data_IF_513791996004
#
_entry.id   IF_513791996004
#
_cell.length_a   1.000
_cell.length_b   1.000
_cell.length_c   1.000
_cell.angle_alpha   90.00
_cell.angle_beta   90.00
_cell.angle_gamma   90.00
#
_symmetry.space_group_name_H-M   'P 1'
#
loop_
_entity.id
_entity.type
_entity.pdbx_description
1 polymer ?
#
# COMPACT_ATOMS: atom_id res chain seq x y z
N UNK A 1 12.35 -3.17 -16.36
CA UNK A 1 12.30 -2.61 -14.97
C UNK A 1 10.65 -3.14 -14.37
N UNK A 2 10.60 -3.32 -13.20
CA UNK A 2 9.63 -4.13 -12.63
C UNK A 2 8.20 -2.77 -12.36
N UNK A 3 7.33 -2.91 -13.03
CA UNK A 3 6.29 -2.32 -13.33
C UNK A 3 5.40 -1.94 -12.26
N UNK A 4 5.63 -0.47 -11.79
CA UNK A 4 4.25 -0.36 -10.60
C UNK A 4 2.95 0.68 -10.96
N UNK A 5 2.37 0.18 -10.76
CA UNK A 5 0.62 0.93 -11.03
C UNK A 5 0.21 1.08 -9.56
N UNK A 6 -0.47 2.39 -9.70
CA UNK A 6 -1.09 3.11 -8.24
C UNK A 6 -2.89 3.01 -8.58
N UNK A 7 -3.86 2.16 -8.11
CA UNK A 7 -5.10 2.62 -8.38
C UNK A 7 -5.58 4.10 -8.15
N UNK A 8 -6.73 4.59 -8.25
CA UNK A 8 -6.42 6.22 -7.65
C UNK A 8 -7.24 5.75 -6.39
N UNK A 9 -8.18 4.66 -5.33
CA UNK A 9 -8.06 5.04 -4.49
C UNK A 9 -6.24 5.09 -3.51
N UNK A 10 -5.24 4.19 -4.19
CA UNK A 10 -4.05 4.40 -3.33
C UNK A 10 -3.98 5.55 -3.36
N UNK A 11 -4.07 6.27 -4.51
CA UNK A 11 -3.27 7.76 -4.89
C UNK A 11 -3.61 8.49 -3.37
N UNK A 12 -5.41 8.37 -3.61
CA UNK A 12 -6.25 8.81 -2.29
C UNK A 12 -5.49 8.69 -1.25
N UNK A 13 -5.53 7.02 -0.74
CA UNK A 13 -5.09 6.62 0.67
C UNK A 13 -3.63 7.15 0.70
N UNK A 14 -2.53 7.49 -0.06
CA UNK A 14 -1.83 8.12 0.06
C UNK A 14 -1.62 9.58 0.66
N UNK A 15 -2.39 10.06 -0.15
CA UNK A 15 -2.52 11.92 0.02
C UNK A 15 -3.29 11.82 1.87
N UNK A 16 -4.02 11.25 1.73
CA UNK A 16 -4.57 11.01 3.17
C UNK A 16 -4.03 10.88 4.14
N UNK A 17 -3.13 9.61 4.12
CA UNK A 17 -2.19 9.63 5.47
C UNK A 17 -0.46 10.27 5.60
N UNK A 18 -0.55 11.41 4.21
CA UNK A 18 0.46 12.23 4.43
C UNK A 18 -0.12 13.60 4.96
N UNK A 19 -1.21 13.87 4.64
CA UNK A 19 -1.99 14.94 5.35
C UNK A 19 -2.49 14.81 6.39
N UNK A 20 -2.81 13.29 7.24
CA UNK A 20 -2.54 13.40 8.53
C UNK A 20 -1.42 13.12 9.50
N UNK A 21 -0.72 12.57 8.92
CA UNK A 21 0.65 12.60 9.22
C UNK A 21 1.62 14.13 9.91
N UNK A 22 0.74 14.97 8.47
CA UNK A 22 1.11 16.63 8.73
C UNK A 22 1.15 17.46 9.65
N UNK A 23 -0.50 17.41 9.78
CA UNK A 23 -1.30 17.57 10.50
C UNK A 23 -1.12 17.19 11.90
N UNK A 24 -0.98 16.06 12.01
CA UNK A 24 -0.51 15.29 14.02
C UNK A 24 0.83 15.59 14.40
N UNK A 25 1.91 15.49 13.48
CA UNK A 25 3.62 15.96 13.81
C UNK A 25 4.11 16.99 12.89
N UNK A 26 4.45 16.75 11.78
CA UNK A 26 5.29 17.58 10.87
C UNK A 26 4.83 17.27 9.46
N UNK A 27 4.99 18.51 8.51
CA UNK A 27 5.23 17.90 7.12
C UNK A 27 6.55 17.31 6.76
N UNK A 28 7.50 17.31 7.26
CA UNK A 28 9.16 17.13 7.37
C UNK A 28 8.75 14.82 7.64
N UNK A 29 7.65 14.80 9.15
CA UNK A 29 7.50 13.38 9.04
C UNK A 29 6.64 12.89 7.87
N UNK A 30 5.47 13.61 7.68
CA UNK A 30 4.80 13.15 6.51
C UNK A 30 5.60 12.90 5.29
N UNK A 31 6.35 13.22 4.67
CA UNK A 31 7.34 13.28 3.67
C UNK A 31 8.30 12.25 3.55
N UNK A 32 8.58 11.85 5.16
CA UNK A 32 9.39 10.74 5.62
C UNK A 32 8.74 9.33 5.24
N UNK A 33 7.64 9.46 5.78
CA UNK A 33 6.86 8.54 5.77
C UNK A 33 6.00 7.99 4.50
N UNK A 34 6.14 9.08 3.55
CA UNK A 34 5.19 8.94 2.29
C UNK A 34 6.57 8.04 1.35
N UNK A 35 7.87 8.46 1.66
CA UNK A 35 8.81 8.12 0.70
C UNK A 35 8.98 6.94 0.96
N UNK A 36 8.73 6.19 2.14
CA UNK A 36 8.89 4.66 2.87
C UNK A 36 7.52 4.06 1.94
N UNK A 37 6.31 4.56 2.28
CA UNK A 37 5.50 3.66 1.61
C UNK A 37 5.98 3.62 0.32
N UNK A 38 6.51 4.09 -0.58
CA UNK A 38 7.04 4.24 -2.04
C UNK A 38 8.12 3.43 -2.22
N UNK A 39 8.85 3.76 -1.16
CA UNK A 39 10.11 2.51 -1.43
C UNK A 39 10.06 1.24 -1.29
N UNK A 40 8.82 0.59 -0.23
CA UNK A 40 8.37 -0.46 0.37
C UNK A 40 7.72 -1.07 -0.69
N UNK A 41 6.54 -0.15 -1.70
CA UNK A 41 6.26 -0.64 -3.40
C UNK A 41 7.21 -0.90 -4.36
N UNK A 42 7.57 -0.33 -3.90
CA UNK A 42 8.96 -0.64 -5.44
C UNK A 42 10.33 -1.95 -5.05
N UNK A 43 10.07 -2.07 -3.31
CA UNK A 43 10.70 -3.37 -3.40
C UNK A 43 9.89 -4.45 -3.37
N UNK A 44 8.70 -4.38 -3.01
CA UNK A 44 7.40 -5.29 -3.16
C UNK A 44 8.05 -5.79 -4.86
N UNK A 45 7.64 -4.89 -5.77
CA UNK A 45 7.62 -4.85 -7.47
C UNK A 45 8.30 -5.82 -7.92
N UNK A 46 9.49 -6.18 -7.40
CA UNK A 46 10.91 -6.78 -7.19
C UNK A 46 10.58 -8.46 -7.18
N UNK A 47 9.75 -8.81 -5.93
CA UNK A 47 9.62 -9.92 -5.22
C UNK A 47 8.37 -10.33 -4.86
N UNK A 48 7.02 -9.85 -5.03
CA UNK A 48 5.99 -9.67 -4.58
C UNK A 48 5.10 -11.06 -4.07
N UNK A 49 5.66 -11.95 -4.34
CA UNK A 49 4.74 -13.21 -3.35
C UNK A 49 6.09 -13.30 -2.11
N UNK A 50 7.20 -13.45 -2.08
CA UNK A 50 7.76 -13.82 -1.43
C UNK A 50 7.81 -12.49 0.11
N UNK A 51 7.59 -11.57 -0.56
CA UNK A 51 7.54 -10.30 1.03
C UNK A 51 5.81 -10.31 1.28
N UNK A 52 5.01 -10.19 0.31
CA UNK A 52 3.75 -10.32 0.84
C UNK A 52 2.91 -11.66 1.39
N UNK A 53 2.06 -11.49 2.08
CA UNK A 53 0.98 -12.07 2.53
C UNK A 53 -0.32 -12.28 1.66
N UNK A 54 -1.17 -13.46 1.04
CA UNK A 54 -2.18 -13.09 0.46
C UNK A 54 -3.28 -13.08 1.46
N UNK A 55 -4.35 -12.44 1.48
CA UNK A 55 -5.44 -11.96 1.65
C UNK A 55 -6.73 -12.15 1.25
N UNK A 56 -6.65 -13.69 1.63
CA UNK A 56 -7.56 -14.32 0.70
C UNK A 56 -9.43 -14.13 1.19
N UNK A 57 -9.09 -13.35 2.63
CA UNK A 57 -10.67 -12.60 2.70
C UNK A 57 -11.09 -11.54 2.37
N UNK A 58 -10.20 -10.87 1.89
CA UNK A 58 -10.17 -9.78 0.56
C UNK A 58 -10.19 -10.07 -0.77
N UNK A 59 -9.98 -10.93 -1.01
CA UNK A 59 -10.46 -11.71 -2.69
C UNK A 59 -9.27 -12.51 -2.89
N UNK A 60 -9.03 -13.69 -3.53
CA UNK A 60 -7.99 -14.43 -4.47
C UNK A 60 -7.14 -13.32 -5.23
N UNK A 61 -5.71 -13.47 -4.87
CA UNK A 61 -4.87 -12.92 -5.80
C UNK A 61 -4.23 -11.34 -4.89
N UNK A 62 -5.27 -11.04 -3.79
CA UNK A 62 -4.85 -9.87 -3.28
C UNK A 62 -3.40 -10.45 -2.25
N UNK A 63 -2.49 -9.51 -2.13
CA UNK A 63 -1.53 -9.61 -1.20
C UNK A 63 -1.26 -8.37 -0.47
N UNK A 64 -0.96 -8.21 0.37
CA UNK A 64 -0.66 -7.21 1.81
C UNK A 64 0.92 -7.60 2.18
N UNK A 65 0.91 -6.02 2.34
CA UNK A 65 2.50 -5.76 3.46
C UNK A 65 2.26 -5.01 4.21
N UNK A 66 3.19 -5.29 5.12
CA UNK A 66 2.93 -4.14 6.56
C UNK A 66 3.94 -3.63 6.64
N UNK A 67 3.68 -1.75 6.28
CA UNK A 67 4.91 -0.66 6.31
C UNK A 67 4.38 0.28 7.93
N UNK A 68 5.12 -0.05 8.71
CA UNK A 68 4.96 0.48 9.79
C UNK A 68 2.97 0.15 10.33
N UNK A 69 2.49 1.49 10.24
CA UNK A 69 1.46 1.21 10.54
C UNK A 69 0.11 1.45 9.45
N UNK A 70 0.61 1.11 8.51
CA UNK A 70 -0.27 0.95 7.16
C UNK A 70 -0.04 -0.21 6.76
N UNK A 71 -0.93 -0.92 5.51
CA UNK A 71 -0.67 -2.15 4.42
C UNK A 71 -0.89 -2.19 3.93
N UNK A 72 0.34 -2.18 2.80
CA UNK A 72 0.06 -1.70 1.50
C UNK A 72 -0.48 -3.03 0.63
N UNK A 73 -1.82 -3.27 0.28
CA UNK A 73 -2.71 -4.22 -0.53
C UNK A 73 -2.33 -4.06 -1.93
N UNK A 74 -1.92 -5.08 -2.78
CA UNK A 74 -1.50 -5.20 -3.83
C UNK A 74 -2.21 -6.46 -4.64
N UNK A 75 -2.14 -6.37 -6.18
CA UNK A 75 -2.02 -7.41 -7.11
C UNK A 75 -0.85 -7.85 -7.81
N UNK A 76 -0.62 -8.75 -8.45
CA UNK A 76 0.54 -9.01 -9.25
C UNK A 76 -0.21 -9.11 -10.70
N UNK A 77 0.40 -8.42 -11.53
CA UNK A 77 0.10 -7.77 -12.89
C UNK A 77 1.61 -8.17 -14.04
N UNK A 78 0.99 -9.44 -14.46
CA UNK A 78 2.32 -9.64 -15.49
C UNK A 78 3.16 -10.70 -14.73
N UNK A 79 4.19 -10.56 -15.64
CA UNK A 79 5.35 -11.47 -15.22
C UNK A 79 5.91 -11.13 -14.35
N UNK A 80 6.30 -9.44 -14.05
CA UNK A 80 6.90 -8.55 -13.81
C UNK A 80 6.24 -7.27 -12.94
N UNK A 81 5.12 -7.23 -12.65
CA UNK A 81 4.51 -5.97 -11.94
C UNK A 81 3.93 -6.09 -10.76
N UNK A 82 3.09 -5.09 -10.13
CA UNK A 82 2.26 -4.76 -8.98
C UNK A 82 1.47 -4.15 -9.39
N UNK A 83 -0.06 -4.01 -9.29
CA UNK A 83 -0.95 -2.60 -9.03
C UNK A 83 -1.39 -2.66 -7.09
N UNK A 84 -0.55 -1.72 -6.76
CA UNK A 84 -0.82 -1.13 -5.48
C UNK A 84 -2.42 -0.94 -5.91
N UNK A 85 -3.60 -1.64 -4.89
CA UNK A 85 -4.72 -1.40 -4.50
C UNK A 85 -5.25 -0.49 -3.62
N UNK A 86 -4.77 -0.67 -2.63
CA UNK A 86 -5.29 0.56 -0.98
C UNK A 86 -4.33 0.34 -0.56
N UNK A 87 -4.15 1.47 0.57
CA UNK A 87 -2.88 1.50 1.92
C UNK A 87 -3.72 2.04 2.79
N UNK A 88 -3.65 0.79 3.02
CA UNK A 88 -5.05 1.11 4.84
C UNK A 88 -4.14 0.93 6.35
N UNK A 89 -4.69 1.84 7.02
CA UNK A 89 -4.07 1.65 8.61
C UNK A 89 -4.47 0.17 9.62
N UNK A 90 -3.49 -0.07 9.69
CA UNK A 90 -3.69 -1.42 10.39
C UNK A 90 -4.75 -1.86 11.48
N UNK A 91 -5.37 -0.46 11.89
CA UNK A 91 -6.50 -0.91 12.63
C UNK A 91 -7.71 -0.60 11.90
N UNK A 92 -8.04 -0.34 11.19
CA UNK A 92 -9.32 -0.16 10.38
C UNK A 92 -9.90 -1.59 10.17
N UNK A 93 -11.18 -1.15 9.58
CA UNK A 93 -12.03 -2.08 9.11
C UNK A 93 -11.91 -2.70 7.71
N UNK A 94 -10.51 -3.40 7.82
CA UNK A 94 -9.87 -4.00 6.24
C UNK A 94 -11.23 -4.23 5.33
N UNK A 95 -11.80 -4.92 6.06
CA UNK A 95 -12.83 -5.75 4.83
C UNK A 95 -13.75 -4.62 4.20
N UNK A 96 -14.12 -4.09 5.19
CA UNK A 96 -15.49 -2.96 4.76
C UNK A 96 -14.50 -1.77 3.60
N UNK A 97 -13.20 -1.64 4.54
CA UNK A 97 -12.55 -0.50 3.65
C UNK A 97 -12.74 -0.90 2.23
N UNK A 98 -11.52 -1.97 2.24
CA UNK A 98 -11.17 -2.34 1.09
C UNK A 98 -12.16 -2.54 -0.18
N UNK A 99 -13.68 -2.70 0.48
CA UNK A 99 -14.54 -2.57 -1.33
C UNK A 99 -15.38 -1.34 -1.02
N UNK A 100 -15.31 -0.05 -0.61
CA UNK A 100 -15.17 1.05 -0.65
C UNK A 100 -14.34 1.99 -1.92
#
# INVERSE_FOLDING_TARGET
MDEIRFTRKAVEDLSDIWNYTADMWSERQADTYYRLLIASCRKLAGNPVLFGREYKELGAGIYGFKVNKHIVFYRIVGDKGIEVVRILHERMDLSNRFAD
#
